data_IF_184879153086
#
_entry.id   IF_184879153086
#
_cell.length_a   1.000
_cell.length_b   1.000
_cell.length_c   1.000
_cell.angle_alpha   90.00
_cell.angle_beta   90.00
_cell.angle_gamma   90.00
#
_symmetry.space_group_name_H-M   'P 1'
#
loop_
_entity.id
_entity.type
_entity.pdbx_description
1 polymer ?
#
# COMPACT_ATOMS: atom_id res chain seq x y z
N UNK A 1 -16.09 -6.56 -1.66
CA UNK A 1 -15.01 -7.32 -1.58
C UNK A 1 -14.21 -6.42 0.16
N UNK A 2 -13.69 -7.34 0.79
CA UNK A 2 -13.05 -6.48 2.18
C UNK A 2 -11.67 -6.00 1.99
N UNK A 3 -11.52 -4.73 1.91
CA UNK A 3 -10.34 -3.81 2.05
C UNK A 3 -8.98 -4.76 2.01
N UNK A 4 -8.80 -5.81 3.36
CA UNK A 4 -7.89 -6.58 2.95
C UNK A 4 -7.53 -7.47 1.99
N UNK A 5 -9.06 -7.90 1.52
CA UNK A 5 -8.55 -8.62 0.12
C UNK A 5 -7.89 -7.62 -0.99
N UNK A 6 -8.18 -6.82 -0.69
CA UNK A 6 -8.16 -5.94 -2.05
C UNK A 6 -6.46 -5.20 -1.53
N UNK A 7 -6.09 -5.41 -0.47
CA UNK A 7 -4.64 -4.87 -0.50
C UNK A 7 -3.73 -6.45 -0.51
N UNK A 8 -4.67 -7.50 0.06
CA UNK A 8 -3.28 -8.79 -0.27
C UNK A 8 -3.35 -9.14 -1.97
N UNK A 9 -4.48 -8.87 -2.22
CA UNK A 9 -4.51 -8.78 -3.82
C UNK A 9 -3.06 -7.50 -4.37
N UNK A 10 -3.44 -6.84 -4.05
CA UNK A 10 -1.69 -5.83 -4.53
C UNK A 10 -0.60 -6.34 -4.04
N UNK A 11 -0.68 -6.99 -2.80
CA UNK A 11 0.55 -7.39 -2.33
C UNK A 11 0.64 -8.78 -3.43
N UNK A 12 0.25 -9.45 -4.17
CA UNK A 12 0.26 -10.61 -5.04
C UNK A 12 1.29 -10.11 -6.40
N UNK A 13 0.93 -8.97 -6.66
CA UNK A 13 1.69 -8.03 -8.50
C UNK A 13 2.78 -8.05 -7.95
N UNK A 14 3.56 -7.73 -6.80
CA UNK A 14 4.93 -7.30 -6.65
C UNK A 14 5.58 -8.65 -6.14
N UNK A 15 7.21 -8.03 -5.94
CA UNK A 15 8.22 -9.61 -6.44
C UNK A 15 8.14 -9.48 -4.65
N UNK A 16 8.71 -7.96 -4.11
CA UNK A 16 9.09 -8.08 -2.85
C UNK A 16 7.85 -8.08 -1.61
N UNK A 17 7.05 -8.90 -2.04
CA UNK A 17 5.69 -9.20 -1.14
C UNK A 17 5.71 -9.40 0.23
N UNK A 18 7.21 -9.96 0.69
CA UNK A 18 7.08 -10.78 1.99
C UNK A 18 7.55 -9.17 2.66
N UNK A 19 8.35 -8.24 2.17
CA UNK A 19 8.72 -7.19 3.01
C UNK A 19 7.40 -6.19 3.75
N UNK A 20 6.16 -6.52 2.87
CA UNK A 20 5.07 -5.74 3.36
C UNK A 20 4.31 -6.49 4.29
N UNK A 21 4.22 -5.63 5.46
CA UNK A 21 3.22 -6.04 6.80
C UNK A 21 2.30 -5.16 6.78
N UNK A 22 1.22 -6.20 6.63
CA UNK A 22 -0.59 -5.32 6.64
C UNK A 22 -0.92 -5.53 8.32
N UNK A 23 -0.94 -3.64 9.24
CA UNK A 23 -1.39 -3.89 10.68
C UNK A 23 -2.78 -3.50 10.44
N UNK A 24 -3.39 -2.76 11.59
CA UNK A 24 -4.69 -2.54 11.37
C UNK A 24 -5.42 -2.06 10.03
N UNK A 25 -5.99 -2.51 9.49
CA UNK A 25 -6.81 -2.70 8.21
C UNK A 25 -8.40 -2.47 8.81
N UNK A 26 -9.13 -0.94 8.43
CA UNK A 26 -10.36 -1.33 8.56
C UNK A 26 -11.28 -1.79 7.84
N UNK A 27 -12.54 -2.58 9.03
CA UNK A 27 -13.26 -3.87 8.61
C UNK A 27 -14.45 -3.11 7.30
N UNK A 28 -13.75 -2.60 6.04
CA UNK A 28 -14.95 -2.00 4.64
C UNK A 28 -14.68 -3.24 4.43
N UNK A 29 -15.72 -2.78 3.05
CA UNK A 29 -15.92 -3.53 1.51
C UNK A 29 -15.86 -1.96 0.76
N UNK A 30 -14.83 -2.67 -0.12
CA UNK A 30 -14.86 -1.88 -1.52
C UNK A 30 -16.17 -2.19 -2.28
N UNK A 31 -16.75 -1.24 -2.95
CA UNK A 31 -17.65 -2.19 -4.12
C UNK A 31 -17.38 -2.57 -5.56
N UNK A 32 -17.53 -3.50 -5.91
CA UNK A 32 -17.15 -4.51 -7.22
C UNK A 32 -16.38 -4.04 -8.11
N UNK A 33 -17.00 -2.94 -8.35
CA UNK A 33 -15.79 -2.42 -9.97
C UNK A 33 -15.08 -1.47 -9.64
N UNK A 34 -14.75 -1.21 -8.09
CA UNK A 34 -13.48 -0.20 -8.04
C UNK A 34 -12.17 -1.31 -7.51
N UNK A 35 -12.52 -2.52 -7.36
CA UNK A 35 -11.63 -3.58 -6.72
C UNK A 35 -10.00 -3.93 -7.69
N UNK A 36 -10.65 -3.45 -9.05
CA UNK A 36 -9.47 -3.97 -9.76
C UNK A 36 -8.47 -2.78 -9.61
N UNK A 37 -8.63 -1.49 -10.03
CA UNK A 37 -7.74 -0.17 -10.07
C UNK A 37 -7.75 0.06 -8.52
N UNK A 38 -8.44 -0.87 -7.21
CA UNK A 38 -7.45 -0.30 -6.33
C UNK A 38 -6.55 -1.34 -6.20
N UNK A 39 -6.98 -2.34 -6.55
CA UNK A 39 -5.22 -3.45 -6.56
C UNK A 39 -4.03 -2.85 -7.33
N UNK A 40 -4.54 -2.55 -8.39
CA UNK A 40 -3.52 -1.70 -9.24
C UNK A 40 -2.27 -0.58 -8.71
N UNK A 41 -3.49 0.46 -7.86
CA UNK A 41 -2.69 1.16 -7.57
C UNK A 41 -2.19 1.68 -6.54
N UNK A 42 -3.13 0.31 -5.47
CA UNK A 42 -2.13 -0.16 -4.30
C UNK A 42 -0.21 -1.31 -4.69
N UNK A 43 -0.95 -1.73 -5.73
CA UNK A 43 0.24 -2.73 -6.13
C UNK A 43 1.55 -1.83 -6.82
N UNK A 44 1.45 -0.62 -7.40
CA UNK A 44 2.43 0.31 -7.55
C UNK A 44 3.20 1.22 -6.63
N UNK A 45 2.70 1.68 -5.40
CA UNK A 45 2.69 2.03 -4.75
C UNK A 45 3.37 1.09 -3.59
N UNK A 46 2.82 0.09 -3.27
CA UNK A 46 3.88 -1.11 -2.81
C UNK A 46 5.26 -1.73 -3.36
N UNK A 47 5.26 -1.71 -4.73
CA UNK A 47 6.38 -1.94 -5.82
C UNK A 47 7.67 -0.92 -4.90
N UNK A 48 6.85 0.78 -5.28
CA UNK A 48 7.66 1.44 -5.17
C UNK A 48 8.44 2.17 -3.95
N UNK A 49 7.29 1.64 -2.88
CA UNK A 49 7.78 1.58 -1.45
C UNK A 49 9.22 0.16 -1.19
N UNK A 50 8.96 -1.01 -1.80
CA UNK A 50 10.10 -1.59 -1.67
C UNK A 50 11.27 -1.46 -2.23
N UNK A 51 11.01 -1.08 -3.36
CA UNK A 51 11.86 -0.60 -4.07
C UNK A 51 13.20 0.25 -4.05
N UNK A 52 12.47 1.54 -3.41
CA UNK A 52 12.97 2.40 -3.37
C UNK A 52 13.76 2.56 -1.37
N UNK A 53 13.01 1.29 -0.84
CA UNK A 53 13.40 0.92 0.75
C UNK A 53 14.71 0.08 1.22
N UNK A 54 15.83 0.28 1.81
CA UNK A 54 16.51 -0.66 2.20
C UNK A 54 16.44 -1.99 1.97
N UNK A 55 16.90 -3.13 1.55
CA UNK A 55 16.48 -4.42 1.46
C UNK A 55 16.14 -5.50 2.70
N UNK A 56 16.96 -4.65 3.73
CA UNK A 56 16.12 -5.16 5.44
C UNK A 56 15.27 -4.41 6.11
N UNK A 57 14.57 -3.40 5.49
CA UNK A 57 13.46 -2.93 6.39
C UNK A 57 12.06 -2.69 5.65
N UNK A 58 11.28 -3.03 6.39
CA UNK A 58 9.86 -3.42 5.89
C UNK A 58 8.87 -2.60 5.41
N UNK A 59 7.99 -2.50 4.91
CA UNK A 59 6.50 -1.66 3.99
C UNK A 59 5.57 -2.16 5.25
N UNK A 60 5.18 -0.80 5.78
CA UNK A 60 4.44 -1.09 6.70
C UNK A 60 2.58 -0.76 6.16
N UNK A 61 1.75 -1.21 5.89
CA UNK A 61 0.50 -0.75 5.50
C UNK A 61 -0.62 -0.69 6.39
N UNK A 62 -1.44 0.86 7.09
CA UNK A 62 -2.67 0.97 7.44
C UNK A 62 -3.72 1.19 6.80
N UNK A 63 -4.35 0.84 7.41
CA UNK A 63 -5.71 1.51 6.66
C UNK A 63 -6.66 2.12 7.96
N UNK A 64 -6.97 3.38 8.01
CA UNK A 64 -8.19 3.54 9.35
C UNK A 64 -9.09 4.48 8.59
N UNK A 65 -10.18 4.56 9.17
CA UNK A 65 -11.43 5.18 9.34
C UNK A 65 -10.84 6.43 9.54
N UNK A 66 -11.23 7.86 8.73
CA UNK A 66 -10.61 9.45 8.94
C UNK A 66 -12.50 10.05 8.18
N UNK A 67 -12.22 11.45 8.75
CA UNK A 67 -13.94 12.51 8.60
C UNK A 67 -14.06 11.60 7.26
N UNK A 68 -13.83 11.97 6.17
CA UNK A 68 -14.07 11.67 4.74
C UNK A 68 -13.74 10.33 3.88
N UNK A 69 -13.43 9.19 4.38
CA UNK A 69 -13.27 7.55 4.32
C UNK A 69 -12.29 7.46 5.02
N UNK A 70 -11.76 6.08 4.10
CA UNK A 70 -10.58 5.54 4.78
C UNK A 70 -9.45 5.89 3.93
N UNK A 71 -8.57 6.14 4.70
CA UNK A 71 -6.83 6.77 4.68
C UNK A 71 -6.19 5.23 4.54
N UNK A 72 -5.58 5.07 3.66
CA UNK A 72 -4.50 3.68 3.06
C UNK A 72 -2.96 4.71 3.31
N UNK A 73 -2.34 3.97 4.28
CA UNK A 73 -0.74 4.38 4.80
C UNK A 73 0.04 3.53 4.16
N UNK A 74 1.11 3.77 3.24
CA UNK A 74 2.26 2.78 2.96
C UNK A 74 3.16 3.90 3.49
N UNK A 75 4.50 3.22 5.18
CA UNK A 75 5.65 3.55 5.39
C UNK A 75 6.41 3.29 4.98
N UNK A 76 7.41 3.35 4.39
CA UNK A 76 8.68 2.69 3.99
C UNK A 76 9.88 3.11 4.29
N UNK A 77 11.05 2.63 4.84
CA UNK A 77 12.53 2.92 5.77
C UNK A 77 13.29 3.79 4.46
N UNK A 78 12.70 4.20 3.12
CA UNK A 78 13.43 4.53 2.29
C UNK A 78 14.13 6.33 2.41
N UNK A 79 14.53 6.99 1.27
CA UNK A 79 15.13 7.89 1.35
C UNK A 79 13.84 9.27 1.46
N UNK A 80 13.85 10.12 1.76
CA UNK A 80 12.82 11.57 1.66
C UNK A 80 12.87 11.94 0.31
N UNK A 81 11.86 12.23 -0.23
CA UNK A 81 11.93 12.56 -1.38
C UNK A 81 12.53 14.25 -1.79
N UNK A 82 13.62 14.31 -2.68
CA UNK A 82 14.29 15.39 -2.56
C UNK A 82 13.55 16.05 -3.87
N UNK A 83 13.66 17.68 -3.17
CA UNK A 83 13.37 18.42 -3.87
C UNK A 83 13.39 18.66 -5.33
N UNK A 84 14.56 17.76 -5.89
CA UNK A 84 14.68 17.97 -7.13
C UNK A 84 14.08 16.41 -8.38
N UNK A 85 13.78 15.52 -7.28
CA UNK A 85 12.75 14.25 -7.85
C UNK A 85 11.04 14.94 -7.84
N UNK A 86 10.94 15.76 -7.16
CA UNK A 86 9.31 16.28 -7.43
C UNK A 86 9.35 17.49 -8.95
N UNK A 87 10.52 17.40 -9.66
CA UNK A 87 10.06 18.32 -10.96
C UNK A 87 10.12 17.32 -12.48
#
# INVERSE_FOLDING_TARGET
VPLFSVLRGAMSRILEYQRVDLHSIAKVAIVGTSVEPLIHACAELLDNATRYSPPQTRVHVTAVEVQTGIAIEIEDGGVSLSEEARA
#
